data_IF_321342523577
#
_entry.id   IF_321342523577
#
_cell.length_a   1.000
_cell.length_b   1.000
_cell.length_c   1.000
_cell.angle_alpha   90.00
_cell.angle_beta   90.00
_cell.angle_gamma   90.00
#
_symmetry.space_group_name_H-M   'P 1'
#
loop_
_entity.id
_entity.type
_entity.pdbx_description
1 polymer ?
#
# COMPACT_ATOMS: atom_id res chain seq x y z
N UNK A 1 24.93 -7.97 -0.62
CA UNK A 1 23.72 -7.41 -0.78
C UNK A 1 23.74 -6.39 -1.85
N UNK A 2 24.49 -5.35 -2.12
CA UNK A 2 24.85 -4.79 -3.64
C UNK A 2 24.33 -5.99 -4.46
N UNK A 3 25.19 -6.47 -4.56
CA UNK A 3 24.89 -7.25 -5.91
C UNK A 3 23.83 -7.96 -6.16
N UNK A 4 23.04 -8.23 -5.39
CA UNK A 4 21.59 -8.80 -5.43
C UNK A 4 20.84 -6.99 -5.96
N UNK A 5 20.74 -6.45 -5.80
CA UNK A 5 20.07 -5.44 -6.04
C UNK A 5 20.75 -4.90 -7.63
N UNK A 6 22.18 -5.08 -7.67
CA UNK A 6 22.46 -4.33 -8.81
C UNK A 6 21.41 -4.24 -10.14
N UNK A 7 20.62 -5.53 -10.94
CA UNK A 7 20.08 -5.29 -11.67
C UNK A 7 18.61 -5.15 -11.50
N UNK A 8 17.86 -5.16 -10.30
CA UNK A 8 16.45 -5.07 -10.00
C UNK A 8 15.78 -3.40 -10.44
N UNK A 9 15.07 -3.46 -11.57
CA UNK A 9 14.48 -2.59 -12.00
C UNK A 9 13.43 -2.18 -11.28
N UNK A 10 12.53 -3.16 -11.02
CA UNK A 10 11.25 -3.32 -10.09
C UNK A 10 11.34 -3.90 -8.38
N UNK A 11 9.92 -3.05 -7.64
CA UNK A 11 10.22 -3.66 -5.92
C UNK A 11 8.31 -3.54 -6.22
N UNK A 12 8.21 -4.40 -5.72
CA UNK A 12 6.38 -4.52 -5.63
C UNK A 12 6.63 -4.70 -4.19
N UNK A 13 5.55 -4.27 -3.79
CA UNK A 13 4.86 -4.74 -2.02
C UNK A 13 3.48 -4.63 -1.70
N UNK A 14 2.65 -6.03 -1.78
CA UNK A 14 1.73 -6.10 -1.31
C UNK A 14 1.31 -5.57 0.19
N UNK A 15 0.20 -5.44 0.50
CA UNK A 15 -0.23 -5.02 1.86
C UNK A 15 0.15 -4.23 2.50
N UNK A 16 0.76 -2.99 1.77
CA UNK A 16 1.35 -1.48 2.40
C UNK A 16 0.47 -1.06 3.32
N UNK A 17 -0.60 -1.44 3.28
CA UNK A 17 -1.83 -0.90 4.87
C UNK A 17 -1.30 -1.51 6.25
N UNK A 18 -0.87 -2.70 5.80
CA UNK A 18 -0.31 -3.46 7.11
C UNK A 18 1.30 -3.02 7.28
N UNK A 19 1.71 -2.18 6.75
CA UNK A 19 3.43 -1.58 6.86
C UNK A 19 3.28 -0.29 7.33
N UNK A 20 4.19 -0.19 8.61
CA UNK A 20 4.42 1.29 9.50
C UNK A 20 5.12 2.32 8.03
N UNK A 21 4.69 3.58 8.32
CA UNK A 21 5.11 4.86 7.79
C UNK A 21 6.84 4.74 7.51
N UNK A 22 7.14 4.53 8.97
CA UNK A 22 8.86 4.45 9.32
C UNK A 22 9.37 3.41 8.42
N UNK A 23 9.11 2.23 8.40
CA UNK A 23 9.58 1.02 7.25
C UNK A 23 9.75 1.51 5.70
N UNK A 24 8.75 2.59 5.48
CA UNK A 24 8.54 2.71 4.10
C UNK A 24 10.12 3.82 3.68
N UNK A 25 9.59 4.39 4.94
CA UNK A 25 10.98 5.43 5.03
C UNK A 25 12.62 4.96 4.86
N UNK A 26 12.63 3.84 5.90
CA UNK A 26 13.60 2.92 5.85
C UNK A 26 14.05 2.24 4.13
N UNK A 27 12.93 1.55 3.52
CA UNK A 27 12.86 0.69 2.34
C UNK A 27 13.69 2.17 1.54
N UNK A 28 13.42 3.49 1.32
CA UNK A 28 13.77 4.53 0.53
C UNK A 28 14.81 4.77 0.76
N UNK A 29 15.37 4.78 1.94
CA UNK A 29 17.11 4.98 1.94
C UNK A 29 17.77 4.12 2.29
N UNK A 30 17.10 2.61 2.44
CA UNK A 30 18.32 1.42 2.06
C UNK A 30 18.05 1.56 0.55
N UNK A 31 17.32 1.47 -0.67
CA UNK A 31 16.94 1.76 -2.24
C UNK A 31 18.41 2.84 -2.41
N UNK A 32 18.25 4.20 -1.97
CA UNK A 32 19.28 4.90 -1.87
C UNK A 32 20.62 4.69 -1.91
N UNK A 33 20.97 3.65 -1.14
CA UNK A 33 22.19 3.67 -1.03
C UNK A 33 22.85 2.33 -1.50
N UNK A 34 21.61 1.19 -1.47
CA UNK A 34 22.19 0.64 -2.79
C UNK A 34 22.45 0.84 -4.09
N UNK A 35 21.38 1.67 -4.76
CA UNK A 35 21.58 2.06 -6.08
C UNK A 35 22.12 3.44 -6.52
N UNK A 36 21.25 4.33 -6.40
CA UNK A 36 21.86 5.67 -6.55
C UNK A 36 20.78 6.87 -5.83
N UNK A 37 22.05 7.35 -5.13
CA UNK A 37 21.25 8.29 -3.73
C UNK A 37 21.05 9.57 -3.95
N UNK A 38 21.02 9.93 -4.99
CA UNK A 38 20.59 11.15 -5.55
C UNK A 38 18.79 11.01 -6.49
N UNK A 39 18.50 9.45 -7.00
CA UNK A 39 17.09 8.77 -7.58
C UNK A 39 16.12 8.84 -6.29
N UNK A 40 14.84 9.36 -6.99
CA UNK A 40 13.69 8.92 -6.15
C UNK A 40 13.65 7.41 -6.12
N UNK A 41 13.50 6.72 -4.72
CA UNK A 41 13.59 5.61 -4.20
C UNK A 41 15.22 4.85 -4.93
N UNK A 42 16.16 5.22 -5.00
CA UNK A 42 17.33 5.08 -5.52
C UNK A 42 17.05 4.29 -7.41
N UNK A 43 16.32 5.02 -7.79
CA UNK A 43 16.04 4.66 -9.57
C UNK A 43 15.26 3.59 -9.54
N UNK A 44 14.64 2.73 -8.83
CA UNK A 44 13.86 1.73 -8.48
C UNK A 44 11.70 2.22 -8.82
N UNK A 45 11.30 1.36 -10.07
CA UNK A 45 10.16 1.75 -9.87
C UNK A 45 9.48 0.67 -8.38
N UNK A 46 8.89 1.23 -8.05
CA UNK A 46 7.98 0.73 -6.99
C UNK A 46 6.56 0.76 -6.86
N UNK A 47 5.75 -0.32 -6.72
CA UNK A 47 4.24 -0.74 -7.15
C UNK A 47 4.11 -1.19 -5.30
N UNK A 48 3.21 -0.41 -5.25
CA UNK A 48 2.61 -1.12 -3.92
C UNK A 48 1.20 -1.23 -4.14
N UNK A 49 0.57 -2.32 -3.26
CA UNK A 49 -0.28 -2.85 -3.18
C UNK A 49 -1.29 -3.05 -1.61
N UNK A 50 -2.28 -2.49 -1.53
CA UNK A 50 -3.20 -2.46 -0.69
C UNK A 50 -4.33 -2.57 -0.77
N UNK A 51 -5.09 -3.13 0.31
CA UNK A 51 -6.83 -2.93 0.41
C UNK A 51 -6.98 -1.83 1.28
N UNK A 52 -7.34 -0.68 1.41
CA UNK A 52 -7.25 0.58 2.26
C UNK A 52 -8.50 0.30 3.38
N UNK A 53 -9.09 -0.73 3.18
CA UNK A 53 -10.35 -1.11 3.64
C UNK A 53 -9.82 -2.20 4.87
N UNK A 54 -9.04 -3.16 4.93
CA UNK A 54 -8.53 -4.27 5.24
C UNK A 54 -7.95 -3.49 6.36
N UNK A 55 -7.04 -4.47 7.11
CA UNK A 55 -6.32 -4.34 8.62
C UNK A 55 -5.24 -3.35 8.38
N UNK A 56 -5.52 -2.09 9.54
CA UNK A 56 -4.26 -1.04 9.36
C UNK A 56 -2.89 -1.70 10.35
N UNK A 57 -1.62 -0.96 10.05
CA UNK A 57 -0.52 -1.89 10.83
C UNK A 57 -0.76 -2.45 11.95
N UNK A 58 -0.27 -3.48 12.26
CA UNK A 58 -0.11 -4.08 13.72
C UNK A 58 0.31 -3.23 14.90
N UNK A 59 1.15 -2.32 14.34
CA UNK A 59 2.62 -1.26 15.25
C UNK A 59 2.12 0.07 14.95
N UNK A 60 1.70 0.95 16.10
CA UNK A 60 1.19 2.18 15.84
C UNK A 60 2.53 2.91 15.27
N UNK A 61 2.30 4.04 14.18
CA UNK A 61 2.97 4.79 14.29
C UNK A 61 3.53 5.77 15.44
N UNK A 62 4.99 6.02 15.02
CA UNK A 62 5.61 6.94 16.37
C UNK A 62 4.64 8.07 16.12
N UNK A 63 4.31 8.77 17.32
CA UNK A 63 3.41 10.32 17.08
C UNK A 63 4.45 11.25 16.27
N UNK A 64 6.11 11.81 16.46
CA UNK A 64 6.67 12.36 15.58
C UNK A 64 6.62 12.38 14.33
N UNK A 65 5.97 11.08 13.68
CA UNK A 65 6.07 10.63 12.26
C UNK A 65 4.60 11.18 11.43
N UNK A 66 3.65 11.06 12.72
CA UNK A 66 2.76 11.55 11.90
C UNK A 66 2.56 12.61 11.20
N UNK A 67 3.13 13.84 11.99
CA UNK A 67 3.39 15.06 10.80
C UNK A 67 4.44 15.20 9.77
N UNK A 68 4.98 14.09 9.30
CA UNK A 68 5.38 14.06 8.27
C UNK A 68 5.43 14.67 7.16
N UNK A 69 6.03 15.31 6.05
CA UNK A 69 5.57 15.33 4.47
C UNK A 69 5.41 14.15 4.28
N UNK A 70 4.42 13.64 4.34
CA UNK A 70 3.47 12.63 3.33
C UNK A 70 4.23 12.25 1.81
N UNK A 71 5.43 10.96 2.52
CA UNK A 71 5.79 10.73 0.77
C UNK A 71 5.32 10.10 -0.17
N UNK A 72 3.73 9.54 0.44
CA UNK A 72 2.93 9.12 -0.47
C UNK A 72 2.65 9.61 -1.79
N UNK A 73 2.74 11.31 -2.04
CA UNK A 73 2.97 12.02 -2.76
C UNK A 73 3.76 11.62 -4.00
N UNK A 74 4.60 11.16 -3.62
CA UNK A 74 5.93 10.43 -4.55
C UNK A 74 5.01 9.17 -5.67
N UNK A 75 3.97 8.29 -5.25
CA UNK A 75 3.11 7.23 -5.56
C UNK A 75 2.02 8.29 -6.33
N UNK A 76 1.63 7.55 -7.24
CA UNK A 76 0.39 7.90 -7.87
C UNK A 76 -0.54 6.76 -7.99
N UNK A 77 -1.75 7.45 -7.11
CA UNK A 77 -2.87 6.01 -6.49
C UNK A 77 -3.68 5.71 -7.77
N UNK A 78 -3.59 4.69 -8.12
CA UNK A 78 -4.77 3.92 -8.75
C UNK A 78 -5.52 3.07 -8.54
N UNK A 79 -6.89 2.99 -8.79
CA UNK A 79 -7.88 2.12 -7.92
C UNK A 79 -8.57 1.17 -8.81
N UNK A 80 -8.31 0.33 -8.12
CA UNK A 80 -8.86 -0.74 -9.04
C UNK A 80 -10.48 -0.85 -8.64
N UNK A 81 -11.42 -1.37 -9.84
CA UNK A 81 -12.88 -1.24 -9.27
C UNK A 81 -13.67 -2.82 -9.60
N UNK A 82 -13.05 -3.59 -10.64
CA UNK A 82 -13.17 -4.85 -10.38
C UNK A 82 -12.68 -5.64 -9.51
N UNK A 83 -13.90 -6.23 -8.75
CA UNK A 83 -13.79 -7.68 -7.85
C UNK A 83 -13.47 -9.11 -8.83
N UNK A 84 -12.51 -10.02 -9.10
CA UNK A 84 -12.49 -10.84 -9.68
C UNK A 84 -12.57 -12.21 -8.59
N UNK A 85 -12.75 -12.28 -7.95
CA UNK A 85 -12.76 -13.50 -6.26
C UNK A 85 -14.27 -13.47 -6.62
N UNK A 86 -15.55 -12.66 -6.53
CA UNK A 86 -16.74 -13.12 -6.11
C UNK A 86 -17.28 -13.39 -7.50
N UNK A 87 -16.59 -13.52 -8.91
CA UNK A 87 -18.02 -13.27 -9.97
C UNK A 87 -18.82 -14.12 -10.14
N UNK A 88 -19.72 -13.69 -10.84
CA UNK A 88 -21.01 -14.52 -10.84
C UNK A 88 -22.23 -14.13 -9.87
N UNK A 89 -21.59 -13.67 -8.71
CA UNK A 89 -22.33 -13.64 -7.30
C UNK A 89 -22.39 -12.33 -6.77
N UNK A 90 -23.16 -11.35 -7.38
CA UNK A 90 -23.55 -9.56 -7.84
C UNK A 90 -24.01 -9.60 -6.10
N UNK A 91 -25.07 -10.56 -5.23
CA UNK A 91 -25.87 -10.54 -4.57
C UNK A 91 -24.53 -10.35 -3.03
N UNK A 92 -23.91 -11.41 -2.94
CA UNK A 92 -22.69 -11.44 -2.43
C UNK A 92 -21.44 -10.34 -2.38
N UNK A 93 -21.26 -9.80 -3.59
CA UNK A 93 -20.69 -8.71 -3.55
C UNK A 93 -20.79 -7.49 -3.24
N UNK A 94 -22.52 -7.02 -3.39
CA UNK A 94 -23.21 -6.44 -2.97
C UNK A 94 -22.96 -6.24 -1.05
N UNK A 95 -23.40 -7.46 -0.83
CA UNK A 95 -22.72 -7.43 0.50
C UNK A 95 -22.22 -6.71 1.34
N UNK A 96 -20.55 -7.05 0.51
CA UNK A 96 -19.32 -7.19 1.25
C UNK A 96 -18.89 -5.87 0.68
N UNK A 97 -19.46 -5.24 -0.39
CA UNK A 97 -19.21 -3.59 -0.42
C UNK A 97 -19.86 -2.40 0.55
N UNK A 98 -21.20 -2.93 1.24
CA UNK A 98 -21.89 -2.39 1.89
C UNK A 98 -21.22 -2.63 3.44
N UNK A 99 -20.10 -4.16 4.04
CA UNK A 99 -19.49 -4.20 4.87
C UNK A 99 -18.57 -3.33 4.96
N UNK A 100 -17.63 -3.22 3.74
CA UNK A 100 -16.65 -2.50 3.43
C UNK A 100 -17.00 -0.96 4.00
N UNK A 101 -17.78 -0.24 3.07
CA UNK A 101 -18.76 0.93 3.44
C UNK A 101 -18.99 1.64 4.51
N UNK A 102 -18.83 0.28 5.28
CA UNK A 102 -19.79 0.45 6.83
C UNK A 102 -21.28 0.89 6.70
N UNK A 103 -21.94 0.62 5.42
CA UNK A 103 -23.51 1.18 5.08
C UNK A 103 -24.08 -0.35 5.38
N UNK A 104 -24.38 -0.81 6.38
CA UNK A 104 -25.49 -1.26 6.63
C UNK A 104 -26.66 -0.97 6.83
N UNK A 105 -27.84 -0.90 5.75
CA UNK A 105 -29.13 0.00 6.16
C UNK A 105 -29.99 -1.57 6.61
N UNK A 106 -29.49 -1.81 7.79
CA UNK A 106 -30.64 -2.70 8.75
C UNK A 106 -31.91 -2.39 8.53
N UNK A 107 -32.96 -2.20 7.59
CA UNK A 107 -34.00 -2.67 7.46
C UNK A 107 -34.61 -2.65 6.25
N UNK A 108 -33.93 -3.27 5.44
CA UNK A 108 -34.56 -4.26 4.27
C UNK A 108 -34.84 -5.49 4.88
N UNK A 109 -35.83 -5.77 5.68
CA UNK A 109 -36.16 -7.31 5.89
C UNK A 109 -37.45 -6.86 6.53
#
# INVERSE_FOLDING_TARGET
MRQLWQNVEFLFINEISMVPYEMLCMIKSRLRQLKSPNACLGGINVLLFSDLMQLPPVFQQPEHMKRATHRWRQFRLVELKQNMRQQGDTTFIDVLNALKSWRIDVWAF
#
